data_IF_027411900602
#
_entry.id   IF_027411900602
#
_cell.length_a   1.000
_cell.length_b   1.000
_cell.length_c   1.000
_cell.angle_alpha   90.00
_cell.angle_beta   90.00
_cell.angle_gamma   90.00
#
_symmetry.space_group_name_H-M   'P 1'
#
loop_
_entity.id
_entity.type
_entity.pdbx_description
1 polymer ?
#
# COMPACT_ATOMS: atom_id res chain seq x y z
N UNK A 1 -7.72 15.65 -3.78
CA UNK A 1 -6.66 16.50 -3.23
C UNK A 1 -7.50 17.96 -3.23
N UNK A 2 -8.18 18.47 -4.12
CA UNK A 2 -8.18 20.14 -3.79
C UNK A 2 -9.05 20.27 -2.51
N UNK A 3 -9.89 19.19 -2.41
CA UNK A 3 -11.00 19.34 -1.23
C UNK A 3 -10.36 18.99 0.53
N UNK A 4 -9.57 17.92 0.50
CA UNK A 4 -8.67 17.86 1.23
C UNK A 4 -7.63 18.77 1.82
N UNK A 5 -6.92 19.26 0.75
CA UNK A 5 -6.02 20.83 0.67
C UNK A 5 -7.07 21.79 1.45
N UNK A 6 -7.82 21.92 0.98
CA UNK A 6 -9.14 23.18 1.55
C UNK A 6 -9.05 22.68 2.93
N UNK A 7 -9.30 21.74 3.82
CA UNK A 7 -9.99 21.51 4.51
C UNK A 7 -8.58 21.29 5.71
N UNK A 8 -7.80 20.92 5.38
CA UNK A 8 -6.05 20.97 5.68
C UNK A 8 -5.76 22.92 6.22
N UNK A 9 -5.67 23.66 5.20
CA UNK A 9 -5.34 24.94 5.51
C UNK A 9 -6.66 25.55 6.05
N UNK A 10 -7.69 25.33 6.00
CA UNK A 10 -8.65 26.22 6.91
C UNK A 10 -8.76 25.66 8.71
N UNK A 11 -8.16 24.43 8.85
CA UNK A 11 -7.97 23.89 9.84
C UNK A 11 -6.98 24.04 10.68
N UNK A 12 -5.51 24.29 10.11
CA UNK A 12 -3.92 24.50 10.52
C UNK A 12 -3.78 25.18 10.08
N UNK A 13 -4.31 26.12 9.23
CA UNK A 13 -3.25 27.15 8.26
C UNK A 13 -1.71 26.97 7.31
N UNK A 14 -1.14 27.80 7.57
CA UNK A 14 0.33 27.88 6.85
C UNK A 14 1.04 27.07 8.14
N UNK A 15 1.76 26.66 8.59
CA UNK A 15 3.16 26.20 9.51
C UNK A 15 4.69 26.93 9.03
N UNK A 16 5.27 27.55 10.00
CA UNK A 16 6.39 27.57 9.24
C UNK A 16 7.34 26.03 9.65
N UNK A 17 8.19 25.67 9.22
CA UNK A 17 8.62 24.32 9.07
C UNK A 17 10.30 24.66 9.97
N UNK A 18 11.01 24.45 10.80
CA UNK A 18 11.77 23.80 11.17
C UNK A 18 12.85 22.68 9.94
N UNK A 19 14.46 23.63 10.36
CA UNK A 19 15.77 22.98 8.85
C UNK A 19 15.31 20.85 9.45
N UNK A 20 14.83 20.74 10.52
CA UNK A 20 14.90 19.53 10.93
C UNK A 20 13.68 18.93 10.12
N UNK A 21 12.54 19.68 10.22
CA UNK A 21 11.28 19.14 9.74
C UNK A 21 11.40 19.07 8.64
N UNK A 22 12.00 20.17 7.87
CA UNK A 22 11.87 19.75 6.31
C UNK A 22 13.33 18.64 5.77
N UNK A 23 14.41 18.63 6.47
CA UNK A 23 14.76 17.26 5.94
C UNK A 23 14.57 15.56 6.18
N UNK A 24 13.13 15.68 7.19
CA UNK A 24 12.36 14.96 7.10
C UNK A 24 11.37 14.32 6.66
N UNK A 25 10.72 15.86 5.79
CA UNK A 25 10.14 15.62 4.51
C UNK A 25 10.44 14.87 3.18
N UNK A 26 11.57 15.54 2.96
CA UNK A 26 12.77 14.94 1.99
C UNK A 26 13.14 13.55 1.87
N UNK A 27 13.39 13.14 2.88
CA UNK A 27 13.58 11.95 3.54
C UNK A 27 12.68 10.87 3.46
N UNK A 28 10.93 11.36 3.94
CA UNK A 28 9.96 10.37 3.44
C UNK A 28 9.45 10.91 2.29
N UNK A 29 9.68 12.00 1.40
CA UNK A 29 9.32 11.99 0.59
C UNK A 29 10.48 11.37 -0.98
N UNK A 30 11.33 10.88 -0.76
CA UNK A 30 12.08 10.37 -1.32
C UNK A 30 12.04 8.61 -0.89
N UNK A 31 11.29 8.11 0.08
CA UNK A 31 11.23 7.40 -0.06
C UNK A 31 9.66 6.66 -0.39
N UNK A 32 8.94 7.62 -0.46
CA UNK A 32 7.67 7.64 -1.44
C UNK A 32 7.49 7.81 -2.44
N UNK A 33 8.53 8.41 -3.37
CA UNK A 33 9.15 8.24 -4.38
C UNK A 33 9.82 7.56 -5.13
N UNK A 34 10.23 6.60 -4.13
CA UNK A 34 11.17 5.08 -4.59
C UNK A 34 10.53 4.59 -4.23
N UNK A 35 9.24 4.13 -3.38
CA UNK A 35 8.10 3.54 -3.37
C UNK A 35 6.80 3.84 -5.04
N UNK A 36 6.49 4.24 -5.39
CA UNK A 36 6.12 4.84 -6.18
C UNK A 36 6.78 4.61 -7.53
N UNK A 37 7.96 4.30 -7.72
CA UNK A 37 8.77 4.05 -8.68
C UNK A 37 9.06 2.30 -8.66
N UNK A 38 8.92 2.02 -7.59
CA UNK A 38 9.22 0.25 -7.63
C UNK A 38 7.77 -0.28 -7.80
N UNK A 39 6.34 0.60 -7.72
CA UNK A 39 5.06 -0.09 -7.85
C UNK A 39 5.04 0.00 -9.63
N UNK A 40 5.30 0.89 -10.32
CA UNK A 40 5.15 1.30 -11.35
C UNK A 40 6.56 0.40 -11.77
N UNK A 41 7.18 -0.38 -12.21
CA UNK A 41 8.20 -1.37 -12.91
C UNK A 41 7.71 -2.44 -12.11
N UNK A 42 7.07 -2.65 -11.22
CA UNK A 42 6.28 -4.30 -11.07
C UNK A 42 5.35 -4.59 -11.70
N UNK A 43 4.69 -3.16 -11.66
CA UNK A 43 3.43 -3.53 -12.62
C UNK A 43 3.89 -3.75 -14.02
N UNK A 44 4.48 -2.86 -14.40
CA UNK A 44 4.61 -3.37 -16.16
C UNK A 44 5.87 -4.36 -16.07
N UNK A 45 6.32 -5.24 -15.26
CA UNK A 45 7.00 -6.34 -15.34
C UNK A 45 6.39 -7.76 -15.10
N UNK A 46 5.87 -7.99 -14.04
CA UNK A 46 5.31 -8.43 -13.19
C UNK A 46 3.96 -8.84 -13.16
N UNK A 47 3.15 -9.98 -12.45
CA UNK A 47 1.91 -10.45 -12.58
C UNK A 47 1.02 -9.75 -11.56
N UNK A 48 -0.06 -9.06 -12.99
CA UNK A 48 -0.85 -7.70 -11.97
C UNK A 48 -1.23 -8.18 -10.45
N UNK A 49 -2.03 -9.35 -10.68
CA UNK A 49 -3.06 -9.83 -9.21
C UNK A 49 -1.78 -9.86 -8.38
N UNK A 50 -0.43 -10.29 -8.38
CA UNK A 50 0.41 -10.50 -7.69
C UNK A 50 0.90 -9.00 -7.09
N UNK A 51 1.62 -8.34 -7.88
CA UNK A 51 1.58 -6.89 -7.46
C UNK A 51 0.43 -6.33 -6.81
N UNK A 52 -1.00 -5.92 -6.92
CA UNK A 52 -1.65 -5.84 -6.64
C UNK A 52 -2.12 -6.31 -4.76
N UNK A 53 -1.69 -8.05 -4.70
CA UNK A 53 -1.36 -8.54 -3.47
C UNK A 53 -0.56 -7.69 -2.38
N UNK A 54 0.68 -7.56 -2.84
CA UNK A 54 1.79 -7.12 -2.20
C UNK A 54 1.61 -5.57 -2.23
N UNK A 55 0.59 -4.37 -2.42
CA UNK A 55 0.28 -3.29 -1.92
C UNK A 55 -0.42 -3.65 -0.84
N UNK A 56 -0.92 -4.44 -0.48
CA UNK A 56 -1.40 -4.82 0.53
C UNK A 56 -0.30 -5.15 2.08
N UNK A 57 0.81 -5.09 1.41
CA UNK A 57 1.71 -5.46 2.43
C UNK A 57 2.05 -4.01 3.25
N UNK A 58 1.65 -2.89 3.01
CA UNK A 58 1.21 -1.86 3.57
C UNK A 58 0.69 -1.62 4.64
N UNK A 59 -0.35 -2.18 4.79
CA UNK A 59 -0.69 -2.68 5.70
C UNK A 59 -0.21 -3.21 6.79
N UNK A 60 0.32 -4.37 7.06
CA UNK A 60 1.16 -5.34 7.96
C UNK A 60 2.33 -4.33 7.73
N UNK A 61 3.06 -3.99 7.04
CA UNK A 61 3.95 -2.66 7.69
C UNK A 61 3.57 -1.51 8.31
N UNK A 62 2.25 -0.85 8.05
CA UNK A 62 1.66 0.73 9.06
C UNK A 62 1.53 -0.29 10.84
N UNK A 63 0.92 -1.38 10.67
CA UNK A 63 0.48 -1.93 12.00
C UNK A 63 1.96 -2.41 12.55
N UNK A 64 2.76 -2.80 11.84
CA UNK A 64 4.24 -3.07 12.92
C UNK A 64 5.44 -2.52 13.10
N UNK A 65 4.56 -1.22 12.53
CA UNK A 65 5.49 0.24 12.82
C UNK A 65 4.80 0.74 13.64
N UNK A 66 3.50 0.74 13.56
CA UNK A 66 2.57 1.86 14.67
C UNK A 66 2.40 0.77 16.16
N UNK A 67 2.58 -0.23 16.16
CA UNK A 67 2.45 -0.91 17.51
C UNK A 67 3.84 -0.92 18.17
N UNK A 68 5.30 -1.02 17.29
CA UNK A 68 6.18 -1.51 18.06
C UNK A 68 7.36 0.10 17.87
N UNK A 69 6.97 1.24 16.90
CA UNK A 69 7.72 2.24 17.01
C UNK A 69 6.56 3.64 17.72
N UNK A 70 5.60 3.76 17.06
CA UNK A 70 4.33 4.74 16.89
C UNK A 70 3.74 5.02 18.90
N UNK A 71 3.72 3.25 19.31
CA UNK A 71 2.83 3.31 20.05
C UNK A 71 1.33 3.04 20.21
N UNK A 72 1.26 2.78 19.08
CA UNK A 72 -0.04 2.54 19.31
C UNK A 72 -0.64 0.97 19.73
N UNK A 73 -2.23 1.30 20.42
CA UNK A 73 -2.69 -0.23 21.11
C UNK A 73 -2.61 -0.98 20.21
N UNK A 74 -2.42 -2.65 20.63
CA UNK A 74 -1.91 -3.35 19.55
C UNK A 74 -3.13 -4.13 20.13
N UNK A 75 -4.21 -3.96 19.49
CA UNK A 75 -5.79 -4.39 19.41
C UNK A 75 -5.71 -6.18 18.41
N UNK A 76 -6.91 -6.45 18.91
CA UNK A 76 -7.09 -8.36 18.20
C UNK A 76 -7.66 -8.04 16.80
N UNK A 77 -8.88 -7.05 16.62
CA UNK A 77 -9.40 -6.43 15.53
C UNK A 77 -8.83 -6.27 14.58
N UNK A 78 -7.41 -5.22 15.05
CA UNK A 78 -6.45 -5.22 14.15
C UNK A 78 -5.93 -5.98 13.63
N UNK A 79 -5.26 -7.22 14.15
CA UNK A 79 -4.54 -8.73 14.03
C UNK A 79 -5.21 -9.30 12.98
N UNK A 80 -6.18 -9.36 13.45
CA UNK A 80 -7.10 -10.12 12.59
C UNK A 80 -7.31 -9.80 11.06
N UNK A 81 -7.54 -8.51 11.22
CA UNK A 81 -8.02 -7.94 9.70
C UNK A 81 -6.66 -8.07 8.63
N UNK A 82 -5.22 -7.74 9.93
CA UNK A 82 -4.26 -8.32 9.35
C UNK A 82 -4.39 -9.74 8.63
N UNK A 83 -4.26 -10.40 9.34
CA UNK A 83 -4.26 -11.85 9.12
C UNK A 83 -5.10 -12.05 8.00
N UNK A 84 -6.57 -11.88 7.64
CA UNK A 84 -7.25 -12.23 6.80
C UNK A 84 -7.07 -11.52 5.46
N UNK A 85 -6.38 -10.10 5.41
CA UNK A 85 -5.69 -9.85 4.27
C UNK A 85 -4.17 -10.31 3.73
N UNK A 86 -3.60 -10.94 4.41
CA UNK A 86 -2.08 -11.41 4.45
C UNK A 86 -2.68 -12.81 3.70
N UNK A 87 -3.83 -13.63 4.30
CA UNK A 87 -3.92 -14.98 3.88
C UNK A 87 -4.81 -14.78 2.51
N UNK A 88 -5.76 -13.74 2.51
CA UNK A 88 -6.39 -13.37 1.20
C UNK A 88 -5.30 -13.31 -0.49
N UNK A 89 -4.12 -12.75 0.29
CA UNK A 89 -3.13 -11.95 -0.88
C UNK A 89 -2.45 -12.88 -0.97
N UNK A 90 -1.89 -14.34 0.43
CA UNK A 90 -1.15 -15.42 -0.35
C UNK A 90 -2.05 -16.42 -1.04
N UNK A 91 -3.38 -16.74 -0.50
CA UNK A 91 -3.93 -17.68 -1.37
C UNK A 91 -4.63 -17.22 -2.78
N UNK A 92 -4.60 -15.97 -3.41
CA UNK A 92 -4.03 -15.56 -4.72
C UNK A 92 -3.28 -15.52 -5.21
N UNK A 93 -2.10 -15.86 -4.61
CA UNK A 93 -0.66 -16.26 -5.57
C UNK A 93 -0.19 -17.72 -5.33
N UNK A 94 -1.14 -18.59 -4.52
CA UNK A 94 -1.20 -20.22 -4.68
C UNK A 94 -1.96 -20.81 -5.01
N UNK A 95 -3.23 -20.06 -5.62
CA UNK A 95 -4.19 -20.75 -6.34
C UNK A 95 -3.49 -20.31 -7.62
N UNK A 96 -3.03 -21.14 -8.76
CA UNK A 96 -2.75 -21.60 -9.75
C UNK A 96 -3.85 -21.39 -10.51
N UNK A 97 -3.81 -20.37 -11.74
CA UNK A 97 -5.12 -20.33 -12.30
C UNK A 97 -5.84 -21.14 -13.17
N UNK A 98 -6.92 -21.88 -12.39
CA UNK A 98 -7.82 -22.63 -12.33
C UNK A 98 -8.73 -22.13 -13.87
N UNK A 99 -8.18 -22.66 -15.13
CA UNK A 99 -9.21 -22.44 -16.18
C UNK A 99 -9.88 -21.27 -16.85
N UNK A 100 -8.95 -20.83 -17.32
CA UNK A 100 -9.66 -20.35 -18.97
C UNK A 100 -10.20 -20.83 -19.28
N UNK A 101 -11.50 -20.82 -19.86
CA UNK A 101 -12.21 -21.51 -20.79
C UNK A 101 -11.68 -21.40 -22.18
N UNK A 102 -11.04 -22.31 -22.64
CA UNK A 102 -10.75 -23.17 -24.22
C UNK A 102 -11.87 -22.28 -24.64
N UNK A 103 -11.20 -21.22 -24.86
CA UNK A 103 -12.14 -20.70 -26.42
C UNK A 103 -11.58 -21.58 -28.02
N UNK A 104 -12.19 -22.64 -27.18
CA UNK A 104 -12.01 -23.49 -28.94
C UNK A 104 -13.68 -23.07 -30.20
N UNK A 105 -12.84 -22.98 -30.83
CA UNK A 105 -14.39 -22.75 -32.13
C UNK A 105 -14.77 -21.09 -32.88
N UNK A 106 -13.80 -20.64 -33.66
CA UNK A 106 -13.52 -20.52 -34.86
C UNK A 106 -13.04 -20.98 -35.95
N UNK A 107 -13.86 -21.78 -36.49
CA UNK A 107 -13.80 -22.42 -38.14
C UNK A 107 -14.24 -21.46 -38.96
N UNK A 108 -13.31 -21.12 -39.96
CA UNK A 108 -12.83 -20.19 -41.11
C UNK A 108 -14.32 -19.75 -41.74
#
# INVERSE_FOLDING_TARGET
IVAGAAVALAASGFAAHTATGAVLLLAIGLLAAGEQWAMTRAFGRGATLGNAALQYLGIAFSFALGVGWLGDPFTWSALAGLVLIAGAGLSATLLGGGAAPSAGGVTR
#
